data_IF_114440124143
#
_entry.id   IF_114440124143
#
_cell.length_a   1.000
_cell.length_b   1.000
_cell.length_c   1.000
_cell.angle_alpha   90.00
_cell.angle_beta   90.00
_cell.angle_gamma   90.00
#
_symmetry.space_group_name_H-M   'P 1'
#
loop_
_entity.id
_entity.type
_entity.pdbx_description
1 polymer ?
#
# COMPACT_ATOMS: atom_id res chain seq x y z
N UNK A 1 -53.60 -13.50 -8.23
CA UNK A 1 -53.23 -11.89 -8.14
C UNK A 1 -51.92 -11.76 -8.06
N UNK A 2 -50.84 -11.97 -9.05
CA UNK A 2 -49.37 -10.88 -8.96
C UNK A 2 -49.50 -9.95 -7.74
N UNK A 3 -48.42 -9.60 -7.53
CA UNK A 3 -47.07 -10.20 -7.51
C UNK A 3 -46.19 -9.52 -6.54
N UNK A 4 -45.05 -10.00 -6.33
CA UNK A 4 -43.21 -9.43 -5.86
C UNK A 4 -43.31 -8.85 -4.97
N UNK A 5 -42.07 -9.05 -4.05
CA UNK A 5 -41.05 -8.32 -3.61
C UNK A 5 -40.07 -7.89 -4.76
N UNK A 6 -38.79 -6.78 -4.43
CA UNK A 6 -38.24 -6.69 -3.47
C UNK A 6 -37.77 -5.13 -2.72
N UNK A 7 -36.74 -4.40 -2.44
CA UNK A 7 -35.55 -4.57 -2.24
C UNK A 7 -34.81 -4.05 -1.32
N UNK A 8 -34.58 -4.19 -0.45
CA UNK A 8 -33.25 -3.67 0.37
C UNK A 8 -31.98 -4.06 -0.63
N UNK A 9 -31.39 -2.96 -1.20
CA UNK A 9 -30.41 -3.00 -1.69
C UNK A 9 -29.20 -3.22 -1.12
N UNK A 10 -28.30 -4.72 -1.34
CA UNK A 10 -27.39 -4.86 -0.25
C UNK A 10 -26.65 -4.63 -1.82
N UNK A 11 -25.78 -3.71 -1.58
CA UNK A 11 -24.68 -3.70 -2.60
C UNK A 11 -24.02 -4.72 -3.07
N UNK A 12 -24.40 -5.28 -4.27
CA UNK A 12 -23.68 -6.23 -4.89
C UNK A 12 -22.34 -6.41 -5.04
N UNK A 13 -20.46 -7.03 -4.19
CA UNK A 13 -19.64 -6.46 -4.58
C UNK A 13 -19.19 -7.10 -5.66
N UNK A 14 -18.32 -6.52 -6.69
CA UNK A 14 -18.48 -6.63 -7.99
C UNK A 14 -17.68 -8.16 -7.91
N UNK A 15 -18.29 -8.94 -8.86
CA UNK A 15 -17.71 -10.70 -8.82
C UNK A 15 -16.71 -10.38 -9.36
N UNK A 16 -15.89 -9.18 -10.29
CA UNK A 16 -15.02 -8.96 -10.74
C UNK A 16 -13.38 -8.70 -9.47
N UNK A 17 -13.64 -8.25 -8.29
CA UNK A 17 -13.01 -7.90 -7.39
C UNK A 17 -12.80 -8.97 -6.62
N UNK A 18 -13.84 -10.29 -6.71
CA UNK A 18 -13.72 -12.23 -6.03
C UNK A 18 -13.11 -12.79 -7.09
N UNK A 19 -12.62 -12.35 -7.94
CA UNK A 19 -12.20 -13.00 -9.26
C UNK A 19 -10.38 -12.52 -9.14
N UNK A 20 -10.11 -11.02 -8.72
CA UNK A 20 -9.53 -10.47 -9.05
C UNK A 20 -8.07 -11.12 -7.92
N UNK A 21 -8.82 -10.59 -6.82
CA UNK A 21 -8.53 -10.90 -5.73
C UNK A 21 -8.57 -12.21 -4.45
N UNK A 22 -9.15 -12.77 -5.33
CA UNK A 22 -9.89 -13.71 -4.07
C UNK A 22 -11.05 -13.65 -3.19
N UNK A 23 -11.20 -14.86 -2.32
CA UNK A 23 -12.37 -14.38 -1.35
C UNK A 23 -11.79 -13.58 -0.16
N UNK A 24 -12.37 -12.52 0.31
CA UNK A 24 -11.80 -12.39 1.67
C UNK A 24 -11.65 -12.66 2.63
N UNK A 25 -10.33 -12.61 3.35
CA UNK A 25 -9.94 -13.88 4.85
C UNK A 25 -10.55 -12.40 5.81
N UNK A 26 -11.86 -13.35 6.18
CA UNK A 26 -12.91 -12.71 6.74
C UNK A 26 -11.92 -13.12 8.62
N UNK A 27 -11.49 -11.84 9.35
CA UNK A 27 -11.19 -11.63 10.13
C UNK A 27 -10.86 -12.87 11.61
N UNK A 28 -12.27 -13.11 11.29
CA UNK A 28 -12.89 -14.43 12.72
C UNK A 28 -12.24 -15.93 12.19
N UNK A 29 -11.48 -15.83 11.10
CA UNK A 29 -10.68 -16.96 11.00
C UNK A 29 -9.81 -16.68 11.11
N UNK A 30 -9.13 -15.37 12.02
CA UNK A 30 -7.27 -15.55 12.01
C UNK A 30 -7.13 -15.69 13.96
N UNK A 31 -7.99 -16.27 14.94
CA UNK A 31 -7.56 -16.85 15.76
C UNK A 31 -7.28 -18.73 15.75
N UNK A 32 -7.99 -19.14 14.88
CA UNK A 32 -7.52 -20.68 15.04
C UNK A 32 -6.80 -20.94 14.26
N UNK A 33 -6.03 -20.33 13.71
CA UNK A 33 -4.47 -20.15 12.69
C UNK A 33 -3.28 -19.00 13.35
N UNK A 34 -3.71 -18.48 14.15
CA UNK A 34 -2.27 -18.21 14.61
C UNK A 34 -1.10 -18.71 14.23
N UNK A 35 -0.42 -18.73 13.60
CA UNK A 35 0.53 -18.90 13.10
C UNK A 35 1.90 -19.09 14.52
N UNK A 36 2.12 -20.12 14.65
CA UNK A 36 3.67 -19.71 15.89
C UNK A 36 4.25 -18.87 16.08
N UNK A 37 4.11 -18.03 16.97
CA UNK A 37 5.43 -16.97 16.93
C UNK A 37 6.47 -17.04 16.63
N UNK A 38 7.29 -17.88 16.22
CA UNK A 38 7.98 -18.08 15.03
C UNK A 38 8.07 -17.96 13.71
N UNK A 39 6.57 -18.48 12.88
CA UNK A 39 6.50 -18.41 11.60
C UNK A 39 6.34 -16.70 11.53
N UNK A 40 5.26 -16.23 12.14
CA UNK A 40 4.86 -14.99 11.98
C UNK A 40 5.81 -13.96 12.02
N UNK A 41 6.60 -14.12 13.00
CA UNK A 41 7.77 -13.00 13.43
C UNK A 41 8.33 -12.45 11.93
N UNK A 42 9.29 -14.08 11.05
CA UNK A 42 9.99 -13.62 9.67
C UNK A 42 9.13 -12.41 8.66
N UNK A 43 7.66 -12.98 8.76
CA UNK A 43 7.06 -12.54 7.91
C UNK A 43 7.08 -11.15 8.15
N UNK A 44 6.56 -10.77 9.58
CA UNK A 44 6.26 -8.87 9.63
C UNK A 44 7.81 -8.78 9.96
N UNK A 45 8.61 -9.53 10.07
CA UNK A 45 10.43 -8.77 10.14
C UNK A 45 10.35 -8.48 8.86
N UNK A 46 10.36 -9.44 7.59
CA UNK A 46 10.76 -9.14 6.23
C UNK A 46 10.10 -7.89 5.49
N UNK A 47 9.05 -7.69 5.73
CA UNK A 47 8.25 -6.48 5.33
C UNK A 47 9.46 -5.10 5.51
N UNK A 48 9.14 -4.85 7.16
CA UNK A 48 9.75 -3.79 7.50
C UNK A 48 11.66 -4.25 7.79
N UNK A 49 12.17 -5.27 7.21
CA UNK A 49 13.58 -4.88 7.11
C UNK A 49 13.72 -5.26 5.44
N UNK A 50 13.07 -4.70 4.49
CA UNK A 50 12.74 -5.15 3.23
C UNK A 50 12.58 -3.32 2.77
N UNK A 51 11.97 -2.86 3.39
CA UNK A 51 12.23 -1.34 3.37
C UNK A 51 13.00 -0.74 4.02
N UNK A 52 13.67 -1.27 4.87
CA UNK A 52 14.63 -0.61 5.68
C UNK A 52 15.96 -0.63 4.68
N UNK A 53 16.11 -1.57 4.36
CA UNK A 53 17.45 -2.22 3.70
C UNK A 53 16.98 -1.81 2.19
N UNK A 54 16.73 -1.32 1.54
CA UNK A 54 17.08 -1.14 0.37
C UNK A 54 16.05 0.84 -0.16
N UNK A 55 15.14 0.92 0.91
CA UNK A 55 14.16 1.96 0.80
C UNK A 55 14.97 3.28 1.21
N UNK A 56 16.29 3.63 2.10
CA UNK A 56 16.77 4.63 2.29
C UNK A 56 17.85 5.32 1.06
N UNK A 57 18.41 3.82 0.24
CA UNK A 57 19.26 3.24 -0.45
C UNK A 57 18.50 4.36 -2.10
N UNK A 58 17.26 4.10 -2.44
CA UNK A 58 16.57 4.53 -3.60
C UNK A 58 16.30 5.94 -3.17
N UNK A 59 15.93 6.47 -1.69
CA UNK A 59 15.61 7.93 -1.21
C UNK A 59 16.91 8.99 -1.14
N UNK A 60 17.98 8.22 -1.20
CA UNK A 60 18.89 8.98 -1.23
C UNK A 60 19.83 9.42 -2.65
N UNK A 61 19.59 8.28 -3.71
CA UNK A 61 19.77 8.28 -5.00
C UNK A 61 18.63 9.22 -5.46
N UNK A 62 17.36 9.70 -5.30
CA UNK A 62 16.47 10.30 -5.87
C UNK A 62 16.58 11.54 -5.22
N UNK A 63 16.83 11.97 -3.90
CA UNK A 63 16.80 13.27 -3.42
C UNK A 63 18.80 14.26 -3.91
N UNK A 64 19.35 13.43 -4.15
CA UNK A 64 20.87 13.42 -4.21
C UNK A 64 20.81 13.72 -5.67
N UNK A 65 20.27 12.94 -6.60
CA UNK A 65 20.17 14.08 -8.32
C UNK A 65 19.70 14.66 -8.10
N UNK A 66 18.17 14.75 -7.67
CA UNK A 66 17.21 15.61 -7.60
C UNK A 66 17.44 16.92 -7.01
N UNK A 67 17.90 16.83 -6.16
CA UNK A 67 18.49 18.16 -5.22
C UNK A 67 19.40 18.85 -6.09
N UNK A 68 21.02 17.72 -6.41
CA UNK A 68 22.10 18.87 -6.86
C UNK A 68 21.33 19.02 -8.60
N UNK A 69 20.43 18.91 -9.44
CA UNK A 69 19.81 19.29 -10.36
C UNK A 69 19.57 20.48 -9.96
N UNK A 70 18.76 20.89 -9.67
CA UNK A 70 18.01 21.81 -8.65
C UNK A 70 18.63 23.21 -8.45
N UNK A 71 19.73 22.81 -7.41
CA UNK A 71 20.79 23.29 -6.72
C UNK A 71 21.07 24.32 -7.89
N UNK A 72 21.74 24.06 -9.42
CA UNK A 72 22.14 24.89 -10.05
C UNK A 72 21.28 26.24 -10.96
N UNK A 73 19.80 25.86 -10.84
CA UNK A 73 18.71 27.25 -10.67
C UNK A 73 18.76 28.14 -9.47
N UNK A 74 19.56 27.71 -7.85
CA UNK A 74 19.63 28.45 -7.15
C UNK A 74 20.02 29.91 -7.59
N UNK A 75 21.21 30.35 -8.61
CA UNK A 75 21.40 32.37 -8.63
C UNK A 75 20.06 32.34 -9.68
N UNK A 76 19.39 31.53 -10.63
CA UNK A 76 18.61 32.60 -11.37
C UNK A 76 16.87 32.47 -10.48
N UNK A 77 17.05 31.61 -9.78
CA UNK A 77 15.81 32.19 -8.18
C UNK A 77 16.20 33.31 -7.44
N UNK A 78 17.46 33.65 -7.01
CA UNK A 78 18.33 34.52 -6.35
C UNK A 78 17.75 36.00 -7.32
N UNK A 79 18.29 35.89 -8.68
CA UNK A 79 17.94 37.06 -9.70
C UNK A 79 16.28 37.30 -9.75
N UNK A 80 15.46 36.37 -9.52
CA UNK A 80 14.29 36.76 -10.02
C UNK A 80 13.58 37.28 -9.16
N UNK A 81 13.90 37.44 -7.10
CA UNK A 81 13.83 37.74 -6.21
C UNK A 81 14.05 39.17 -5.98
N UNK A 82 15.09 39.48 -6.25
CA UNK A 82 15.86 40.83 -5.73
C UNK A 82 15.32 41.76 -6.79
#
# INVERSE_FOLDING_TARGET
MTPDAPESGVPETPVAKRILLGQPLSSDAMDEHLLPKKMALPIFASDALSSVAYAPQELLMILLTGGLAFLAFSPWIAAAVV
#
